data_IF_063720598521
#
_entry.id   IF_063720598521
#
_cell.length_a   1.000
_cell.length_b   1.000
_cell.length_c   1.000
_cell.angle_alpha   90.00
_cell.angle_beta   90.00
_cell.angle_gamma   90.00
#
_symmetry.space_group_name_H-M   'P 1'
#
loop_
_entity.id
_entity.type
_entity.pdbx_description
1 polymer ?
#
# COMPACT_ATOMS: atom_id res chain seq x y z
N UNK A 1 48.63 10.93 -26.43
CA UNK A 1 48.33 10.32 -26.74
C UNK A 1 49.22 8.89 -25.70
N UNK A 2 48.28 9.04 -24.56
CA UNK A 2 48.57 7.62 -23.28
C UNK A 2 47.62 7.86 -22.34
N UNK A 3 46.91 6.08 -21.90
CA UNK A 3 46.25 6.20 -20.03
C UNK A 3 45.17 6.97 -20.14
N UNK A 4 44.85 7.34 -21.12
CA UNK A 4 43.34 7.06 -20.41
C UNK A 4 42.82 5.58 -21.65
N UNK A 5 42.41 4.99 -20.99
CA UNK A 5 41.51 3.48 -21.77
C UNK A 5 41.87 2.54 -21.32
N UNK A 6 42.53 2.33 -20.21
CA UNK A 6 42.60 0.90 -19.20
C UNK A 6 41.43 0.22 -18.25
N UNK A 7 40.89 0.99 -17.76
CA UNK A 7 39.96 1.01 -16.36
C UNK A 7 38.56 1.26 -16.79
N UNK A 8 37.94 0.39 -17.75
CA UNK A 8 36.96 -0.23 -18.11
C UNK A 8 36.60 -1.84 -17.59
N UNK A 9 36.51 -1.83 -16.60
CA UNK A 9 36.31 -3.09 -15.96
C UNK A 9 36.14 -3.04 -14.48
N UNK A 10 35.01 -3.32 -14.08
CA UNK A 10 34.69 -3.78 -12.18
C UNK A 10 33.25 -2.44 -12.30
N UNK A 11 32.42 -2.32 -12.99
CA UNK A 11 31.51 -3.71 -12.51
C UNK A 11 30.77 -3.49 -10.96
N UNK A 12 29.51 -2.75 -11.26
CA UNK A 12 28.70 -2.56 -10.09
C UNK A 12 27.45 -1.54 -10.05
N UNK A 13 27.00 -1.35 -11.18
CA UNK A 13 25.90 0.04 -10.91
C UNK A 13 25.63 -0.19 -9.05
N UNK A 14 25.53 0.77 -8.49
CA UNK A 14 24.69 0.62 -7.05
C UNK A 14 23.17 0.79 -7.55
N UNK A 15 22.43 -0.07 -7.71
CA UNK A 15 21.26 0.07 -6.78
C UNK A 15 20.84 1.09 -6.17
N UNK A 16 20.49 2.02 -6.24
CA UNK A 16 20.17 3.09 -5.06
C UNK A 16 19.14 1.91 -3.67
N UNK A 17 19.71 1.75 -2.85
CA UNK A 17 19.26 1.10 -1.63
C UNK A 17 17.14 1.44 -2.02
N UNK A 18 16.44 0.27 -2.41
CA UNK A 18 15.41 0.55 -2.18
C UNK A 18 14.68 0.73 -0.74
N UNK A 19 14.80 2.10 -0.41
CA UNK A 19 14.00 2.38 1.00
C UNK A 19 12.72 1.39 1.46
N UNK A 20 13.58 0.69 2.20
CA UNK A 20 12.36 -0.68 2.74
C UNK A 20 11.22 0.06 3.50
N UNK A 21 9.45 0.15 2.92
CA UNK A 21 8.39 0.67 3.10
C UNK A 21 8.61 1.33 3.90
N UNK A 22 8.00 2.58 4.45
CA UNK A 22 8.17 3.39 5.38
C UNK A 22 7.12 2.09 6.52
N UNK A 23 7.02 1.83 7.67
CA UNK A 23 5.93 1.16 8.42
C UNK A 23 3.90 1.79 8.41
N UNK A 24 3.36 1.54 7.25
CA UNK A 24 2.13 2.10 7.06
C UNK A 24 1.67 1.89 8.64
N UNK A 25 1.16 3.10 9.47
CA UNK A 25 0.66 2.81 10.74
C UNK A 25 -0.93 1.96 10.52
N UNK A 26 -0.99 0.99 10.46
CA UNK A 26 -2.53 0.02 10.67
C UNK A 26 -3.67 0.79 11.11
N UNK A 27 -3.23 1.92 12.57
CA UNK A 27 -4.23 2.46 12.72
C UNK A 27 -4.71 3.67 11.74
N UNK A 28 -4.04 4.22 11.41
CA UNK A 28 -4.14 5.58 10.71
C UNK A 28 -4.93 5.02 9.72
N UNK A 29 -4.44 3.75 9.10
CA UNK A 29 -5.53 3.26 7.64
C UNK A 29 -6.71 2.87 8.18
N UNK A 30 -6.77 2.01 9.19
CA UNK A 30 -7.96 1.70 9.63
C UNK A 30 -9.25 2.55 9.88
N UNK A 31 -8.41 4.00 10.76
CA UNK A 31 -9.21 4.78 11.26
C UNK A 31 -9.94 5.82 9.81
N UNK A 32 -9.14 5.67 8.58
CA UNK A 32 -9.30 6.29 7.26
C UNK A 32 -9.85 5.47 7.04
N UNK A 33 -10.46 4.48 7.05
CA UNK A 33 -11.47 3.18 6.37
C UNK A 33 -12.78 3.67 7.04
N UNK A 34 -12.40 3.33 8.25
CA UNK A 34 -13.96 3.91 9.30
C UNK A 34 -14.45 5.14 8.71
N UNK A 35 -13.58 6.09 8.83
CA UNK A 35 -14.13 7.45 8.63
C UNK A 35 -14.85 7.23 6.75
N UNK A 36 -14.67 7.71 6.39
CA UNK A 36 -15.47 6.74 4.69
C UNK A 36 -16.87 6.06 4.88
N UNK A 37 -16.29 4.87 5.65
CA UNK A 37 -17.87 4.09 5.73
C UNK A 37 -18.54 4.85 6.67
N UNK A 38 -17.99 5.87 7.99
CA UNK A 38 -19.47 6.16 8.92
C UNK A 38 -20.00 7.96 7.96
N UNK A 39 -19.11 8.11 6.98
CA UNK A 39 -19.90 9.43 6.16
C UNK A 39 -21.14 8.31 5.08
N UNK A 40 -20.96 7.34 4.81
CA UNK A 40 -21.93 6.88 3.78
C UNK A 40 -21.88 7.14 2.75
N UNK A 41 -20.82 7.37 2.36
CA UNK A 41 -20.53 7.61 0.86
C UNK A 41 -20.35 6.35 0.05
N UNK A 42 -19.63 5.37 0.53
CA UNK A 42 -19.21 4.57 0.03
C UNK A 42 -19.69 2.85 1.41
N UNK A 43 -20.24 1.71 0.81
CA UNK A 43 -20.70 0.95 1.68
C UNK A 43 -19.26 -0.29 2.35
N UNK A 44 -18.96 -1.28 3.01
CA UNK A 44 -18.10 -1.44 3.15
C UNK A 44 -17.75 -2.87 1.82
N UNK A 45 -18.60 -3.51 1.35
CA UNK A 45 -18.61 -3.93 -0.01
C UNK A 45 -17.98 -3.26 -1.03
N UNK A 46 -18.13 -1.84 -1.13
CA UNK A 46 -17.34 -1.29 -2.36
C UNK A 46 -16.30 -0.99 -1.67
N UNK A 47 -15.82 -0.45 -0.70
CA UNK A 47 -14.69 -0.48 -0.33
C UNK A 47 -13.86 -1.32 -1.04
N UNK A 48 -14.34 -2.53 -0.38
CA UNK A 48 -13.61 -4.17 -0.74
C UNK A 48 -13.55 -4.33 -1.89
N UNK A 49 -14.51 -4.26 -2.64
CA UNK A 49 -14.31 -4.28 -4.29
C UNK A 49 -13.01 -3.03 -4.58
N UNK A 50 -13.10 -2.31 -4.28
CA UNK A 50 -11.83 -1.28 -5.43
C UNK A 50 -10.97 -1.45 -4.45
N UNK A 51 -10.88 -1.90 -2.97
CA UNK A 51 -9.57 -2.54 -3.11
C UNK A 51 -8.68 -3.75 -3.46
N UNK A 52 -10.06 -4.94 -3.48
CA UNK A 52 -9.52 -5.81 -4.19
C UNK A 52 -9.04 -5.63 -5.60
N UNK A 53 -9.72 -4.94 -6.49
CA UNK A 53 -9.53 -4.22 -7.76
C UNK A 53 -7.99 -3.73 -8.32
N UNK A 54 -7.67 -3.15 -7.04
CA UNK A 54 -6.64 -3.02 -7.17
C UNK A 54 -5.51 -3.58 -6.76
N UNK A 55 -5.40 -5.10 -5.94
CA UNK A 55 -4.65 -6.19 -6.05
C UNK A 55 -4.51 -6.34 -4.28
N UNK A 56 -5.54 -5.57 -4.13
CA UNK A 56 -5.78 -6.10 -2.11
C UNK A 56 -5.94 -7.23 -2.16
N UNK A 57 -4.96 -8.35 -1.58
CA UNK A 57 -5.45 -9.55 -1.10
C UNK A 57 -6.33 -10.18 0.03
N UNK A 58 -6.19 -9.89 1.53
CA UNK A 58 -7.33 -10.26 1.93
C UNK A 58 -9.21 -10.02 1.45
N UNK A 59 -9.19 -11.11 2.10
CA UNK A 59 -10.87 -11.51 1.77
C UNK A 59 -11.53 -10.54 2.25
N UNK A 60 -12.99 -10.57 1.93
CA UNK A 60 -14.10 -9.77 2.65
C UNK A 60 -14.26 -9.90 4.25
N UNK A 61 -14.33 -11.40 4.62
CA UNK A 61 -14.02 -11.10 6.04
C UNK A 61 -13.00 -10.79 6.87
N UNK A 62 -11.44 -10.96 6.16
CA UNK A 62 -10.34 -10.57 7.16
C UNK A 62 -10.36 -8.88 6.95
N UNK A 63 -10.89 -8.25 5.40
CA UNK A 63 -10.80 -7.31 5.47
C UNK A 63 -12.16 -6.23 6.50
N UNK A 64 -13.02 -6.87 6.52
CA UNK A 64 -13.95 -6.31 7.74
C UNK A 64 -13.54 -6.71 9.09
N UNK A 65 -13.11 -7.57 9.55
CA UNK A 65 -11.95 -8.03 10.55
C UNK A 65 -11.29 -6.95 11.06
N UNK A 66 -10.49 -6.53 9.80
CA UNK A 66 -9.57 -5.41 10.26
C UNK A 66 -10.44 -3.76 10.33
N UNK A 67 -11.10 -3.39 9.74
CA UNK A 67 -11.84 -2.11 9.74
C UNK A 67 -12.05 -2.25 10.61
N UNK A 68 -12.90 -3.57 11.21
CA UNK A 68 -13.32 -3.28 13.01
C UNK A 68 -12.07 -3.16 14.08
N UNK A 69 -10.91 -3.68 13.70
CA UNK A 69 -10.18 -3.50 14.63
C UNK A 69 -10.26 -4.51 15.75
N UNK A 70 -10.26 -6.22 14.72
CA UNK A 70 -10.42 -6.92 15.17
C UNK A 70 -8.95 -7.79 14.86
N UNK A 71 -8.40 -7.26 14.01
CA UNK A 71 -7.07 -8.12 13.65
C UNK A 71 -5.95 -6.67 12.96
N UNK A 72 -5.20 -7.67 12.65
CA UNK A 72 -3.90 -6.67 11.40
C UNK A 72 -4.01 -7.30 10.27
N UNK A 73 -3.67 -6.86 9.14
CA UNK A 73 -3.36 -7.28 7.93
C UNK A 73 -2.00 -7.23 7.47
N UNK A 74 -1.69 -7.66 6.05
CA UNK A 74 -0.08 -7.40 5.77
C UNK A 74 0.21 -6.02 5.41
N UNK A 75 1.78 -5.88 5.15
CA UNK A 75 1.57 -3.90 4.62
C UNK A 75 1.72 -4.49 3.46
N UNK A 76 1.44 -5.45 2.36
CA UNK A 76 1.06 -5.01 1.53
C UNK A 76 -0.22 -4.54 1.01
N UNK A 77 -1.34 -5.24 1.84
CA UNK A 77 -2.61 -4.96 1.92
C UNK A 77 -2.54 -3.61 2.36
N UNK A 78 -1.98 -3.13 3.55
CA UNK A 78 -2.24 -1.65 3.96
C UNK A 78 -1.80 -0.63 2.65
N UNK A 79 -0.79 -1.14 1.88
CA UNK A 79 -0.41 -0.16 1.14
C UNK A 79 -1.60 -0.13 -0.42
N UNK A 80 -2.50 -0.95 -0.63
CA UNK A 80 -3.04 -1.20 -1.47
C UNK A 80 -4.44 -0.71 -0.85
N UNK A 81 -4.93 -0.86 0.63
CA UNK A 81 -5.82 0.14 1.12
C UNK A 81 -5.70 1.68 1.51
N UNK A 82 -4.80 2.04 1.69
CA UNK A 82 -3.83 3.36 1.34
C UNK A 82 -4.14 4.30 0.30
N UNK A 83 -3.28 3.47 -1.13
CA UNK A 83 -3.97 3.93 -2.48
C UNK A 83 -5.46 3.83 -2.82
N UNK A 84 -6.38 3.14 -2.20
CA UNK A 84 -7.80 3.13 -2.44
C UNK A 84 -8.29 3.69 -1.98
N UNK A 85 -8.16 4.54 -0.56
CA UNK A 85 -8.51 5.13 0.25
C UNK A 85 -8.47 6.95 -0.20
N UNK A 86 -7.36 6.88 -0.81
CA UNK A 86 -6.47 8.76 -1.31
C UNK A 86 -7.52 8.04 -2.87
N UNK A 87 -7.50 7.26 -3.67
CA UNK A 87 -8.54 7.48 -5.01
C UNK A 87 -10.00 7.65 -4.88
N UNK A 88 -10.43 6.86 -4.02
CA UNK A 88 -12.23 7.45 -3.68
C UNK A 88 -12.11 8.96 -2.77
N UNK A 89 -11.18 9.79 -2.39
CA UNK A 89 -10.99 10.83 -1.85
C UNK A 89 -10.79 11.72 -3.08
N UNK A 90 -10.22 11.61 -3.85
CA UNK A 90 -9.90 12.21 -5.00
C UNK A 90 -10.21 11.29 -6.25
N UNK A 91 -11.54 11.40 -6.53
CA UNK A 91 -12.14 11.11 -8.13
C UNK A 91 -11.73 11.69 -9.12
#
# INVERSE_FOLDING_TARGET
MTEKEAKLANGGGGMAERKVPEVIDQEVIRREASSILAAGDVSLTELWIEFFARGGMAGLEEFEAFVRGLMTVANTDLQILDLTLDELRNP
#
